data_IF_908724397551
#
_entry.id   IF_908724397551
#
_cell.length_a   1.000
_cell.length_b   1.000
_cell.length_c   1.000
_cell.angle_alpha   90.00
_cell.angle_beta   90.00
_cell.angle_gamma   90.00
#
_symmetry.space_group_name_H-M   'P 1'
#
loop_
_entity.id
_entity.type
_entity.pdbx_description
1 polymer ?
#
# COMPACT_ATOMS: atom_id res chain seq x y z
N UNK A 1 9.18 -4.11 -30.97
CA UNK A 1 8.96 -4.17 -29.99
C UNK A 1 8.23 -5.11 -29.47
N UNK A 2 8.01 -6.62 -28.45
CA UNK A 2 7.24 -6.85 -27.87
C UNK A 2 7.15 -6.44 -26.41
N UNK A 3 5.53 -5.75 -26.24
CA UNK A 3 4.70 -5.16 -24.87
C UNK A 3 4.61 -6.15 -24.29
N UNK A 4 4.75 -6.17 -23.15
CA UNK A 4 4.57 -7.46 -22.09
C UNK A 4 3.75 -6.81 -20.20
N UNK A 5 3.05 -6.74 -20.33
CA UNK A 5 2.41 -6.33 -18.95
C UNK A 5 2.05 -7.34 -18.37
N UNK A 6 3.07 -7.86 -17.38
CA UNK A 6 1.94 -8.30 -16.08
C UNK A 6 1.02 -7.72 -15.35
N UNK A 7 0.58 -8.99 -14.02
CA UNK A 7 -0.44 -8.12 -12.90
C UNK A 7 0.37 -7.57 -12.08
N UNK A 8 1.54 -7.84 -11.54
CA UNK A 8 2.52 -7.09 -10.67
C UNK A 8 2.97 -5.91 -11.23
N UNK A 9 3.56 -5.90 -12.64
CA UNK A 9 4.01 -4.86 -13.15
C UNK A 9 2.72 -3.50 -13.20
N UNK A 10 1.62 -4.01 -13.83
CA UNK A 10 0.50 -3.20 -13.93
C UNK A 10 -0.03 -2.50 -12.38
N UNK A 11 0.19 -3.69 -11.46
CA UNK A 11 0.09 -3.14 -9.90
C UNK A 11 0.87 -1.88 -9.25
N UNK A 12 2.12 -2.46 -9.94
CA UNK A 12 2.76 -1.16 -9.68
C UNK A 12 3.02 0.08 -10.22
N UNK A 13 2.66 0.21 -11.31
CA UNK A 13 2.61 1.67 -12.05
C UNK A 13 1.55 2.45 -11.98
N UNK A 14 0.43 1.33 -11.38
CA UNK A 14 -0.79 2.30 -11.07
C UNK A 14 -0.48 2.92 -9.08
N UNK A 15 0.47 1.55 -8.28
CA UNK A 15 0.52 2.37 -6.85
C UNK A 15 1.98 3.69 -7.24
N UNK A 16 2.53 3.69 -8.64
CA UNK A 16 3.63 4.57 -8.85
C UNK A 16 2.91 5.98 -8.88
N UNK A 17 2.22 5.65 -9.90
CA UNK A 17 0.69 7.12 -10.66
C UNK A 17 0.59 7.79 -9.33
N UNK A 18 -0.17 7.17 -8.35
CA UNK A 18 -0.69 7.36 -7.25
C UNK A 18 0.15 7.97 -6.54
N UNK A 19 1.34 7.44 -5.94
CA UNK A 19 2.06 7.98 -4.90
C UNK A 19 3.18 9.69 -5.55
N UNK A 20 3.12 9.37 -6.99
CA UNK A 20 3.45 10.89 -7.56
C UNK A 20 2.86 11.70 -7.56
N UNK A 21 1.15 11.59 -7.54
CA UNK A 21 0.19 12.48 -7.68
C UNK A 21 -0.29 12.67 -6.24
N UNK A 22 0.47 12.30 -5.12
CA UNK A 22 0.26 12.62 -4.20
C UNK A 22 1.83 13.48 -3.34
N UNK A 23 2.63 12.95 -3.50
CA UNK A 23 4.01 13.70 -3.39
C UNK A 23 3.65 15.13 -3.84
N UNK A 24 3.31 15.05 -5.36
CA UNK A 24 3.65 16.38 -6.13
C UNK A 24 2.32 17.26 -6.47
N UNK A 25 2.12 17.61 -5.82
CA UNK A 25 0.54 18.45 -5.52
C UNK A 25 0.78 19.65 -7.04
N UNK A 26 1.94 20.21 -7.74
CA UNK A 26 1.80 20.87 -8.94
C UNK A 26 1.06 19.77 -10.07
N UNK A 27 0.93 18.69 -10.10
CA UNK A 27 0.74 17.62 -11.10
C UNK A 27 -0.83 18.24 -11.41
N UNK A 28 -1.32 18.87 -10.74
CA UNK A 28 -3.66 18.77 -11.09
C UNK A 28 -4.10 19.54 -9.81
N UNK A 29 -5.30 19.99 -10.15
CA UNK A 29 -6.24 20.36 -9.08
C UNK A 29 -6.55 18.91 -8.12
N UNK A 30 -6.68 19.62 -6.72
CA UNK A 30 -6.26 18.75 -5.45
C UNK A 30 -7.50 17.32 -6.05
N UNK A 31 -8.84 17.77 -6.27
CA UNK A 31 -10.09 17.41 -6.30
C UNK A 31 -9.77 16.11 -7.29
N UNK A 32 -9.05 15.71 -8.35
CA UNK A 32 -8.40 15.22 -9.73
C UNK A 32 -7.59 14.25 -9.21
N UNK A 33 -6.23 14.77 -8.52
CA UNK A 33 -5.14 14.24 -7.73
C UNK A 33 -5.50 13.36 -6.72
N UNK A 34 -6.88 13.67 -6.33
CA UNK A 34 -7.10 12.46 -4.77
C UNK A 34 -7.92 11.26 -5.65
N UNK A 35 -8.98 11.74 -6.32
CA UNK A 35 -9.43 10.86 -7.32
C UNK A 35 -8.89 9.64 -7.95
N UNK A 36 -7.72 10.19 -8.55
CA UNK A 36 -7.01 9.42 -9.06
C UNK A 36 -5.89 8.27 -8.41
N UNK A 37 -5.37 8.85 -7.48
CA UNK A 37 -4.94 8.52 -6.16
C UNK A 37 -5.72 7.28 -5.66
N UNK A 38 -6.87 7.41 -5.37
CA UNK A 38 -8.14 6.30 -4.60
C UNK A 38 -8.08 5.22 -5.94
N UNK A 39 -8.41 5.73 -7.10
CA UNK A 39 -8.88 5.05 -8.29
C UNK A 39 -6.96 3.75 -8.59
N UNK A 40 -6.08 4.22 -8.15
CA UNK A 40 -4.74 3.41 -8.61
C UNK A 40 -4.40 2.91 -7.53
N UNK A 41 -4.92 3.27 -6.39
CA UNK A 41 -4.35 2.46 -5.10
C UNK A 41 -5.87 1.07 -4.74
N UNK A 42 -7.21 1.71 -5.33
CA UNK A 42 -7.57 0.57 -5.68
C UNK A 42 -7.36 -0.66 -6.37
N UNK A 43 -6.77 -0.24 -7.77
CA UNK A 43 -6.65 -0.96 -8.93
C UNK A 43 -5.27 -2.03 -8.24
N UNK A 44 -4.20 -1.01 -7.92
CA UNK A 44 -3.25 -2.09 -7.31
C UNK A 44 -3.53 -2.41 -6.47
N UNK A 45 -4.64 -2.48 -5.42
CA UNK A 45 -4.88 -3.63 -3.99
C UNK A 45 -5.73 -5.11 -4.65
N UNK A 46 -6.06 -4.79 -5.70
CA UNK A 46 -6.60 -5.84 -6.22
C UNK A 46 -5.81 -6.84 -7.18
N UNK A 47 -4.82 -6.13 -8.01
CA UNK A 47 -4.31 -7.00 -8.54
C UNK A 47 -3.12 -7.23 -7.52
N UNK A 48 -2.43 -6.91 -6.41
CA UNK A 48 -1.74 -7.55 -5.49
C UNK A 48 -2.57 -8.67 -5.31
N UNK A 49 -3.58 -8.91 -4.68
CA UNK A 49 -4.58 -9.83 -3.85
C UNK A 49 -4.55 -10.99 -5.34
N UNK A 50 -4.87 -10.80 -6.58
CA UNK A 50 -4.88 -11.44 -7.34
C UNK A 50 -3.61 -11.98 -8.09
N UNK A 51 -2.22 -11.35 -8.13
CA UNK A 51 -1.15 -11.75 -8.28
C UNK A 51 -0.34 -13.05 -7.27
N UNK A 52 -0.86 -12.50 -5.68
CA UNK A 52 -0.90 -13.42 -4.56
C UNK A 52 -1.82 -15.04 -5.01
N UNK A 53 -2.78 -14.63 -5.68
CA UNK A 53 -4.06 -16.02 -5.85
C UNK A 53 -2.98 -17.20 -6.85
N UNK A 54 -2.49 -16.12 -7.70
CA UNK A 54 -2.07 -16.70 -9.43
C UNK A 54 -0.99 -17.46 -9.16
N UNK A 55 0.23 -16.74 -8.01
CA UNK A 55 1.16 -17.95 -7.05
C UNK A 55 0.88 -18.94 -7.24
N UNK A 56 -0.68 -19.26 -6.09
CA UNK A 56 -0.70 -20.33 -5.58
C UNK A 56 -1.02 -21.26 -6.45
N UNK A 57 -2.18 -20.66 -7.52
CA UNK A 57 -3.11 -21.90 -8.44
C UNK A 57 -3.05 -20.52 -9.61
N UNK A 58 -2.93 -20.35 -10.32
CA UNK A 58 -3.85 -19.35 -12.04
C UNK A 58 -4.74 -19.53 -12.30
N UNK A 59 -5.88 -20.89 -11.90
CA UNK A 59 -7.51 -20.85 -11.76
C UNK A 59 -8.22 -19.99 -10.81
N UNK A 60 -7.03 -19.47 -9.36
CA UNK A 60 -7.69 -19.04 -8.32
C UNK A 60 -8.10 -17.67 -8.74
N UNK A 61 -7.95 -16.95 -9.92
CA UNK A 61 -8.28 -15.77 -10.63
C UNK A 61 -9.95 -15.57 -10.89
N UNK A 62 -10.15 -16.71 -11.35
CA UNK A 62 -11.42 -16.80 -12.04
C UNK A 62 -12.51 -16.69 -11.02
N UNK A 63 -13.88 -16.22 -11.15
CA UNK A 63 -15.38 -16.31 -10.32
C UNK A 63 -15.53 -18.07 -10.37
N UNK A 64 -15.36 -18.36 -10.96
CA UNK A 64 -15.38 -19.79 -11.44
C UNK A 64 -14.42 -20.53 -12.20
N UNK A 65 -13.35 -21.49 -11.55
CA UNK A 65 -12.19 -22.07 -11.49
C UNK A 65 -12.12 -22.57 -12.98
N UNK A 66 -13.58 -23.18 -13.21
CA UNK A 66 -13.68 -24.21 -14.54
C UNK A 66 -13.69 -23.43 -15.82
N UNK A 67 -13.90 -21.91 -15.73
CA UNK A 67 -13.48 -20.98 -16.78
C UNK A 67 -11.68 -20.69 -16.99
N UNK A 68 -10.76 -21.15 -16.50
CA UNK A 68 -10.25 -21.21 -16.68
C UNK A 68 -9.28 -21.48 -18.12
N UNK A 69 -8.38 -20.95 -19.18
CA UNK A 69 -7.91 -19.74 -18.67
C UNK A 69 -8.74 -18.75 -20.10
N UNK A 70 -10.21 -18.67 -19.71
CA UNK A 70 -11.19 -17.99 -20.61
C UNK A 70 -10.86 -16.77 -20.23
N UNK A 71 -10.10 -15.47 -21.25
CA UNK A 71 -10.08 -14.29 -20.82
C UNK A 71 -11.55 -12.82 -20.08
N UNK A 72 -12.65 -14.03 -21.12
CA UNK A 72 -13.78 -12.86 -21.41
C UNK A 72 -14.51 -13.49 -19.78
N UNK A 73 -14.07 -14.87 -19.28
CA UNK A 73 -14.61 -14.82 -17.54
C UNK A 73 -14.10 -13.67 -16.64
N UNK A 74 -15.59 -13.58 -15.82
CA UNK A 74 -15.30 -12.78 -14.37
C UNK A 74 -14.01 -13.22 -14.06
N UNK A 75 -13.24 -12.90 -13.07
CA UNK A 75 -12.34 -12.68 -12.14
C UNK A 75 -12.71 -12.34 -10.82
N UNK A 76 -12.14 -12.93 -9.76
CA UNK A 76 -12.76 -12.69 -8.32
C UNK A 76 -12.59 -11.43 -7.85
N UNK A 77 -13.54 -11.14 -7.76
CA UNK A 77 -14.00 -9.86 -6.37
C UNK A 77 -12.54 -9.66 -5.12
N UNK A 78 -12.48 -8.69 -4.52
CA UNK A 78 -11.56 -8.45 -3.44
C UNK A 78 -12.27 -9.35 -2.53
N UNK A 79 -13.47 -9.56 -2.11
CA UNK A 79 -13.69 -10.49 -0.90
C UNK A 79 -13.65 -11.76 -0.98
N UNK A 80 -13.61 -12.33 -2.36
CA UNK A 80 -13.33 -13.62 -2.92
C UNK A 80 -12.21 -13.63 -3.18
N UNK A 81 -11.33 -12.79 -3.44
CA UNK A 81 -9.46 -13.22 -3.38
C UNK A 81 -9.17 -13.47 -2.07
N UNK A 82 -9.77 -12.41 -0.64
CA UNK A 82 -9.48 -12.66 0.16
C UNK A 82 -9.89 -13.74 1.12
N UNK A 83 -10.83 -14.38 0.74
CA UNK A 83 -11.42 -15.74 0.84
C UNK A 83 -10.71 -16.58 0.81
N UNK A 84 -10.53 -16.82 -0.70
CA UNK A 84 -9.49 -17.98 -1.01
C UNK A 84 -7.73 -17.18 -0.65
N UNK A 85 -7.39 -16.65 -0.47
CA UNK A 85 -6.03 -16.44 -0.02
C UNK A 85 -5.81 -16.75 1.55
N UNK A 86 -7.31 -17.00 2.45
CA UNK A 86 -7.06 -16.96 3.53
C UNK A 86 -7.09 -18.91 3.83
N UNK A 87 -8.00 -19.12 2.84
CA UNK A 87 -8.68 -20.74 3.22
C UNK A 87 -7.62 -21.53 2.29
N UNK A 88 -6.95 -21.00 1.24
CA UNK A 88 -6.43 -22.04 0.68
C UNK A 88 -4.80 -21.15 0.13
N UNK A 89 -4.51 -20.01 0.44
CA UNK A 89 -3.40 -19.71 0.22
C UNK A 89 -2.67 -19.64 1.51
N UNK A 90 -3.13 -20.20 2.38
CA UNK A 90 -2.74 -19.86 4.19
C UNK A 90 -2.75 -18.48 4.21
N UNK A 91 -2.64 -17.11 3.22
CA UNK A 91 -2.08 -15.56 3.77
C UNK A 91 -3.06 -15.28 4.40
N UNK A 92 -2.46 -14.63 5.66
CA UNK A 92 -3.26 -13.64 7.12
C UNK A 92 -3.19 -12.08 6.26
N UNK A 93 -4.73 -12.23 6.53
CA UNK A 93 -5.34 -11.10 5.83
C UNK A 93 -5.67 -10.45 7.49
N UNK A 94 -5.74 -9.11 8.25
CA UNK A 94 -6.32 -9.10 9.29
C UNK A 94 -7.74 -8.63 8.56
N UNK A 95 -8.14 -8.14 9.91
CA UNK A 95 -9.68 -8.28 9.76
C UNK A 95 -9.96 -6.42 9.73
N UNK A 96 -8.33 -5.64 10.20
CA UNK A 96 -8.96 -4.11 9.71
C UNK A 96 -8.18 -3.92 7.93
N UNK A 97 -7.53 -4.85 7.57
CA UNK A 97 -7.52 -5.03 6.38
C UNK A 97 -8.09 -5.02 5.48
N UNK A 98 -8.85 -6.41 5.73
CA UNK A 98 -10.28 -6.73 5.05
C UNK A 98 -11.50 -5.92 4.90
N UNK A 99 -11.53 -5.33 6.21
CA UNK A 99 -12.33 -3.84 6.26
C UNK A 99 -12.20 -2.64 5.38
N UNK A 100 -10.83 -1.86 5.23
CA UNK A 100 -10.06 -1.32 4.61
C UNK A 100 -10.27 -1.38 3.36
N UNK A 101 -9.82 -2.86 2.44
CA UNK A 101 -9.77 -3.38 1.34
C UNK A 101 -11.16 -3.19 1.29
N UNK A 102 -12.56 -3.54 1.54
CA UNK A 102 -13.91 -3.47 1.30
C UNK A 102 -14.26 -2.06 0.94
N UNK A 103 -13.86 -1.22 2.23
CA UNK A 103 -14.21 -0.02 1.92
C UNK A 103 -13.70 0.90 0.44
N UNK A 104 -12.27 0.66 0.39
CA UNK A 104 -11.86 1.08 -0.64
C UNK A 104 -12.26 0.91 -1.86
N UNK A 105 -12.43 -0.84 -2.14
CA UNK A 105 -14.23 -0.73 -3.37
C UNK A 105 -15.32 -0.57 -3.30
N UNK A 106 -15.64 0.21 -2.46
CA UNK A 106 -16.92 1.09 -2.28
C UNK A 106 -16.40 2.32 -2.62
N UNK A 107 -15.87 2.99 -2.62
CA UNK A 107 -15.18 4.02 -2.79
C UNK A 107 -14.70 4.12 -4.31
N UNK A 108 -14.36 3.44 -4.43
CA UNK A 108 -13.74 3.22 -5.97
C UNK A 108 -15.13 3.11 -6.76
N UNK A 109 -16.14 2.42 -6.40
CA UNK A 109 -17.41 1.88 -7.49
C UNK A 109 -18.43 3.65 -7.09
N UNK A 110 -18.22 3.97 -5.97
CA UNK A 110 -18.85 5.13 -5.68
C UNK A 110 -18.25 6.51 -6.94
N UNK A 111 -16.93 6.53 -7.09
CA UNK A 111 -16.07 7.31 -7.73
C UNK A 111 -16.62 7.68 -9.41
N UNK A 112 -16.76 6.08 -9.85
CA UNK A 112 -16.98 6.14 -11.01
C UNK A 112 -18.23 5.59 -11.46
N UNK A 113 -19.32 5.38 -10.61
CA UNK A 113 -20.75 5.11 -11.03
C UNK A 113 -21.62 6.32 -10.80
N UNK A 114 -20.99 6.89 -9.45
CA UNK A 114 -22.40 7.80 -8.91
C UNK A 114 -21.38 9.24 -8.61
N UNK A 115 -22.34 10.03 -7.63
CA UNK A 115 -21.77 11.19 -7.24
C UNK A 115 -21.09 10.93 -5.65
N UNK A 116 -19.88 11.43 -5.48
CA UNK A 116 -19.20 10.85 -4.34
C UNK A 116 -18.95 12.27 -3.85
N UNK A 117 -18.96 12.59 -2.62
CA UNK A 117 -18.45 13.36 -1.85
C UNK A 117 -18.19 13.33 -1.02
N UNK A 118 -16.79 13.87 -0.29
CA UNK A 118 -16.00 13.48 1.04
C UNK A 118 -14.53 15.02 1.11
N UNK A 119 -14.87 14.66 2.30
CA UNK A 119 -13.53 16.15 2.74
C UNK A 119 -12.00 15.23 2.33
N UNK A 120 -11.68 15.85 2.40
CA UNK A 120 -9.66 16.06 2.55
C UNK A 120 -9.39 14.94 3.25
N UNK A 121 -9.58 15.37 4.14
CA UNK A 121 -8.61 14.52 5.54
C UNK A 121 -9.44 12.99 5.47
N UNK A 122 -10.88 12.95 5.06
CA UNK A 122 -11.06 11.61 5.28
C UNK A 122 -11.02 10.62 3.53
N UNK A 123 -10.57 11.48 2.41
CA UNK A 123 -9.81 10.92 0.92
C UNK A 123 -8.39 10.76 1.51
N UNK A 124 -7.47 11.52 2.26
CA UNK A 124 -6.29 11.01 3.19
C UNK A 124 -6.32 9.80 3.53
N UNK A 125 -7.29 9.58 4.42
CA UNK A 125 -7.21 8.93 5.29
C UNK A 125 -7.09 7.45 4.75
N UNK A 126 -8.21 7.19 3.49
CA UNK A 126 -9.22 5.91 2.76
C UNK A 126 -7.23 5.63 1.84
N UNK A 127 -6.32 6.35 1.27
CA UNK A 127 -5.40 6.25 0.31
C UNK A 127 -4.56 5.95 1.05
N UNK A 128 -3.98 6.95 2.04
CA UNK A 128 -2.73 6.43 2.95
C UNK A 128 -2.92 5.21 3.68
N UNK A 129 -3.90 4.84 4.23
CA UNK A 129 -4.22 3.11 4.90
C UNK A 129 -3.93 2.52 3.50
N UNK A 130 -4.70 2.51 2.43
CA UNK A 130 -4.44 1.61 1.30
C UNK A 130 -3.08 1.40 0.59
N UNK A 131 -2.30 2.71 0.64
CA UNK A 131 -1.30 2.37 0.02
C UNK A 131 -0.15 2.04 1.12
N UNK A 132 -0.12 2.27 2.48
CA UNK A 132 0.46 1.01 3.68
C UNK A 132 -0.13 -0.11 3.09
N UNK A 133 -0.64 -0.43 2.94
CA UNK A 133 -1.42 -1.97 2.48
C UNK A 133 -0.86 -2.51 1.60
N UNK A 134 -0.59 -1.81 0.55
CA UNK A 134 -0.46 -2.18 -0.95
C UNK A 134 1.49 -2.36 -0.62
N UNK A 135 2.13 -1.35 -0.31
CA UNK A 135 3.14 -1.51 0.51
C UNK A 135 3.95 -2.82 0.83
N UNK A 136 3.16 -2.90 2.30
CA UNK A 136 3.75 -4.06 2.89
C UNK A 136 2.82 -5.91 2.43
N UNK A 137 1.80 -5.50 1.80
CA UNK A 137 1.51 -6.55 1.32
C UNK A 137 2.35 -7.45 0.20
N UNK A 138 2.66 -6.38 -0.79
CA UNK A 138 3.75 -6.25 -1.78
C UNK A 138 5.02 -6.93 -1.62
N UNK A 139 5.31 -6.15 -0.27
CA UNK A 139 7.45 -6.79 0.10
C UNK A 139 6.87 -8.27 0.95
N UNK A 140 5.83 -8.06 1.85
CA UNK A 140 5.71 -9.67 2.52
C UNK A 140 5.18 -10.65 1.70
N UNK A 141 4.19 -10.76 1.25
CA UNK A 141 3.61 -11.86 0.36
C UNK A 141 3.96 -12.41 -1.21
N UNK A 142 5.03 -11.46 -1.80
CA UNK A 142 5.28 -11.02 -3.12
C UNK A 142 6.44 -11.29 -3.44
N UNK A 143 7.08 -10.14 -2.20
CA UNK A 143 8.84 -10.15 -2.19
C UNK A 143 9.34 -9.22 -2.92
N UNK A 144 8.09 -8.65 -3.22
CA UNK A 144 8.68 -6.77 -4.42
C UNK A 144 8.68 -5.80 -3.69
N UNK A 145 9.83 -4.79 -3.44
CA UNK A 145 9.18 -3.64 -2.40
C UNK A 145 8.70 -2.33 -3.72
N UNK A 146 7.69 -2.01 -3.51
CA UNK A 146 7.16 -1.41 -4.39
C UNK A 146 7.43 0.23 -3.79
N UNK A 147 8.18 0.00 -2.64
CA UNK A 147 8.52 2.00 -2.67
C UNK A 147 9.89 2.12 -3.19
N UNK A 148 10.73 1.46 -3.29
CA UNK A 148 12.27 1.20 -3.58
C UNK A 148 12.74 2.26 -4.26
N UNK A 149 12.29 2.80 -5.53
CA UNK A 149 12.38 3.81 -6.31
C UNK A 149 11.73 4.76 -5.61
N UNK A 150 10.82 5.05 -4.88
CA UNK A 150 10.70 6.67 -4.47
C UNK A 150 11.73 6.81 -3.27
N UNK A 151 12.51 6.19 -2.90
CA UNK A 151 13.16 6.00 -1.55
C UNK A 151 14.45 6.55 -2.03
N UNK A 152 14.82 6.47 -3.36
CA UNK A 152 16.19 7.00 -4.21
C UNK A 152 16.17 8.12 -4.08
N UNK A 153 15.03 8.97 -4.39
CA UNK A 153 14.44 10.34 -4.70
C UNK A 153 13.50 11.79 -3.54
N UNK A 154 13.46 11.97 -3.71
CA UNK A 154 12.94 13.47 -3.20
C UNK A 154 11.07 12.72 -2.92
N UNK A 155 10.44 12.15 -3.58
CA UNK A 155 9.30 11.30 -3.68
C UNK A 155 8.97 11.17 -2.34
N UNK A 156 9.71 10.22 -2.21
CA UNK A 156 9.34 10.02 -0.67
C UNK A 156 9.23 10.69 0.56
N UNK A 157 9.99 11.03 0.79
CA UNK A 157 10.18 12.08 1.73
C UNK A 157 8.66 13.61 1.69
N UNK A 158 8.74 13.88 0.00
CA UNK A 158 7.43 14.34 -0.13
C UNK A 158 5.79 13.85 0.32
N UNK A 159 6.15 12.38 -0.23
CA UNK A 159 5.03 11.91 0.01
C UNK A 159 4.55 11.56 1.86
N UNK A 160 5.73 11.52 2.52
CA UNK A 160 5.87 11.29 4.00
C UNK A 160 4.92 12.25 4.53
N UNK A 161 6.03 13.97 3.74
CA UNK A 161 5.46 15.04 4.66
C UNK A 161 3.78 15.58 4.31
N UNK A 162 3.40 14.83 2.70
CA UNK A 162 2.04 15.72 2.42
C UNK A 162 1.12 14.77 2.51
N UNK A 163 1.21 13.65 3.11
CA UNK A 163 0.14 12.73 3.42
C UNK A 163 0.58 12.04 4.84
N UNK A 164 0.38 12.25 6.21
CA UNK A 164 0.29 12.25 7.53
C UNK A 164 -0.61 10.65 7.79
N UNK A 165 -1.42 10.91 6.99
CA UNK A 165 -2.06 9.29 7.26
C UNK A 165 -1.43 8.25 6.50
N UNK A 166 -0.35 8.32 5.91
CA UNK A 166 0.03 6.78 5.37
C UNK A 166 1.22 7.03 6.12
N UNK A 167 2.08 8.22 6.31
CA UNK A 167 3.54 8.32 7.58
C UNK A 167 2.97 7.38 8.82
N UNK A 168 1.76 8.04 9.43
CA UNK A 168 1.34 7.16 10.22
C UNK A 168 1.22 5.65 10.85
N UNK A 169 0.26 5.31 9.29
CA UNK A 169 -0.25 3.86 9.41
C UNK A 169 0.37 3.09 8.44
N UNK A 170 1.71 3.35 7.63
CA UNK A 170 2.79 2.85 7.47
C UNK A 170 3.74 2.72 8.64
N UNK A 171 3.91 3.34 9.50
CA UNK A 171 4.60 3.85 10.43
C UNK A 171 4.24 2.57 11.57
N UNK A 172 3.23 2.55 11.66
CA UNK A 172 2.58 1.45 12.90
C UNK A 172 3.20 0.17 12.42
N UNK A 173 3.12 -0.23 10.57
CA UNK A 173 3.21 -1.41 10.42
C UNK A 173 4.53 -1.80 10.48
N UNK A 174 5.50 -0.79 9.86
CA UNK A 174 6.66 -1.19 10.48
C UNK A 174 7.40 -1.68 11.99
N UNK A 175 6.40 -0.64 13.05
CA UNK A 175 6.96 -0.61 14.60
C UNK A 175 6.77 -2.18 14.45
N UNK A 176 5.45 -2.63 14.22
CA UNK A 176 5.29 -3.72 14.52
C UNK A 176 5.76 -4.66 14.48
N UNK A 177 6.81 -5.05 12.91
CA UNK A 177 7.76 -5.73 12.15
C UNK A 177 8.65 -5.70 13.23
N UNK A 178 9.21 -4.48 13.55
CA UNK A 178 10.80 -4.26 14.33
C UNK A 178 10.07 -5.15 16.28
N UNK A 179 9.31 -4.95 16.64
CA UNK A 179 8.49 -5.48 17.80
C UNK A 179 8.49 -6.91 17.66
N UNK A 180 8.14 -7.23 16.02
CA UNK A 180 7.92 -8.85 16.52
C UNK A 180 9.44 -9.56 16.19
N UNK A 181 10.35 -9.12 15.48
CA UNK A 181 11.97 -9.45 14.96
C UNK A 181 12.52 -8.88 16.76
N UNK A 182 11.94 -8.71 18.26
CA UNK A 182 12.35 -7.99 19.06
C UNK A 182 13.42 -7.24 18.88
N UNK A 183 13.25 -6.32 17.77
CA UNK A 183 13.45 -4.92 18.05
C UNK A 183 13.12 -4.12 19.43
N UNK A 184 13.73 -3.62 19.70
CA UNK A 184 13.38 -2.30 20.65
C UNK A 184 13.51 -0.82 19.38
N UNK A 185 12.15 0.14 19.84
CA UNK A 185 12.09 1.21 19.00
C UNK A 185 11.62 2.17 19.61
N UNK A 186 12.59 3.60 19.19
CA UNK A 186 12.53 5.07 19.22
C UNK A 186 11.72 5.73 18.01
N UNK A 187 11.27 6.75 19.06
CA UNK A 187 10.62 8.05 17.93
C UNK A 187 11.31 8.71 16.71
N UNK A 188 11.15 8.83 15.23
CA UNK A 188 12.23 8.94 14.77
C UNK A 188 11.81 11.10 14.82
N UNK A 189 13.27 12.02 14.61
CA UNK A 189 13.14 13.10 15.34
C UNK A 189 12.35 13.63 14.18
N UNK A 190 12.59 13.53 13.02
CA UNK A 190 12.17 13.64 11.36
C UNK A 190 10.73 13.81 11.15
N UNK A 191 10.18 12.11 10.86
CA UNK A 191 8.46 11.77 11.03
C UNK A 191 7.93 11.53 12.20
N UNK A 192 8.28 11.51 13.37
CA UNK A 192 7.58 11.59 14.58
C UNK A 192 7.12 10.45 14.45
N UNK A 193 7.86 9.11 13.97
CA UNK A 193 7.12 7.64 13.75
C UNK A 193 7.71 6.56 14.75
N UNK A 194 6.94 5.98 15.33
CA UNK A 194 7.95 4.59 16.51
C UNK A 194 8.81 3.87 15.37
N UNK A 195 9.69 4.26 14.28
CA UNK A 195 10.53 3.51 13.57
C UNK A 195 11.52 3.22 13.35
N UNK A 196 12.42 3.73 14.18
CA UNK A 196 14.35 3.73 14.36
C UNK A 196 14.46 2.95 15.21
N UNK A 197 15.63 1.97 15.04
CA UNK A 197 15.94 0.80 16.27
C UNK A 197 16.92 1.92 16.96
N UNK A 198 16.70 1.46 18.41
CA UNK A 198 17.67 1.42 19.43
C UNK A 198 18.56 1.36 19.81
N UNK A 199 19.09 0.52 18.69
CA UNK A 199 20.61 -0.48 18.31
C UNK A 199 21.38 0.64 17.82
N UNK A 200 20.37 1.75 17.29
CA UNK A 200 21.27 2.69 16.32
C UNK A 200 20.64 2.52 14.95
N UNK A 201 20.74 3.15 13.70
CA UNK A 201 20.39 3.05 12.57
C UNK A 201 19.44 4.72 11.76
N UNK A 202 18.76 4.25 10.85
CA UNK A 202 18.41 4.99 10.29
C UNK A 202 16.62 5.05 10.71
N UNK A 203 15.98 5.59 10.27
CA UNK A 203 14.17 5.41 10.63
C UNK A 203 14.34 4.11 8.83
N UNK A 204 12.99 2.89 10.00
CA UNK A 204 12.92 2.32 8.59
C UNK A 204 11.56 2.78 7.94
N UNK A 205 10.83 4.41 8.49
CA UNK A 205 10.18 4.45 7.22
C UNK A 205 10.54 5.91 6.89
N UNK A 206 11.71 6.89 6.85
CA UNK A 206 11.76 7.92 6.24
C UNK A 206 13.17 8.40 6.06
N UNK A 207 14.19 7.25 6.76
CA UNK A 207 15.57 7.14 6.52
C UNK A 207 16.02 8.32 6.92
N UNK A 208 15.76 8.70 7.82
CA UNK A 208 16.01 9.75 9.03
C UNK A 208 16.99 9.54 9.57
N UNK A 209 18.50 10.02 9.80
CA UNK A 209 19.31 9.33 11.19
C UNK A 209 19.37 10.17 12.92
N UNK A 210 18.47 9.32 13.53
CA UNK A 210 18.42 9.54 14.81
C UNK A 210 20.01 10.30 15.18
N UNK A 211 20.32 11.18 15.78
CA UNK A 211 21.63 11.43 16.58
C UNK A 211 21.27 11.40 18.66
N UNK A 212 21.60 9.88 18.81
CA UNK A 212 21.37 9.92 20.43
C UNK A 212 22.51 10.32 21.13
N UNK A 213 23.02 10.87 20.83
CA UNK A 213 24.68 11.00 21.40
C UNK A 213 24.45 12.12 21.94
N UNK A 214 23.66 12.91 22.16
CA UNK A 214 23.75 13.81 23.54
C UNK A 214 22.83 13.93 24.54
N UNK A 215 22.53 12.63 24.98
CA UNK A 215 21.98 12.40 26.51
C UNK A 215 23.38 11.45 27.23
N UNK A 216 24.57 11.91 27.35
CA UNK A 216 25.05 10.84 28.11
C UNK A 216 25.46 11.84 29.45
N UNK A 217 25.12 12.15 30.25
CA UNK A 217 25.94 13.18 31.38
C UNK A 217 27.02 12.56 31.61
N UNK A 218 28.14 13.31 31.54
CA UNK A 218 29.88 12.93 31.45
C UNK A 218 29.83 12.50 33.44
#
# INVERSE_FOLDING_TARGET
>A
MNIRLTMLDNAQDSLSRAIELLAWREISADTSRLKQAILGVAHASELLLKERLSRTNQALIWEDVDKFPNIDARTVTVDKAISRLRKISGVPISIEDERLLRSLRNTRNAIEHFEWQTTKGEADLIIGSALSFCLAFALEHLGRDLAYEFKRDDTWQMLIGELTEFSRNHGVRIRKKMETNGLLVAECEFCENDTVPLTGGACELCGHWNNFDDDVPA
#
